data_IF_079358899848
#
_entry.id   IF_079358899848
#
_cell.length_a   1.000
_cell.length_b   1.000
_cell.length_c   1.000
_cell.angle_alpha   90.00
_cell.angle_beta   90.00
_cell.angle_gamma   90.00
#
_symmetry.space_group_name_H-M   'P 1'
#
loop_
_entity.id
_entity.type
_entity.pdbx_description
1 polymer ?
#
# COMPACT_ATOMS: atom_id res chain seq x y z
N UNK A 1 20.87 -21.10 72.99
CA UNK A 1 19.54 -20.63 72.72
C UNK A 1 20.07 -19.84 71.48
N UNK A 2 19.46 -20.28 70.28
CA UNK A 2 19.77 -19.92 69.42
C UNK A 2 18.09 -19.12 68.45
N UNK A 3 18.74 -17.96 69.02
CA UNK A 3 17.81 -16.51 67.91
C UNK A 3 17.90 -16.65 66.36
N UNK A 4 16.90 -17.12 65.64
CA UNK A 4 16.79 -17.55 64.09
C UNK A 4 16.37 -16.19 63.81
N UNK A 5 17.24 -15.13 63.08
CA UNK A 5 16.41 -13.57 62.29
C UNK A 5 15.99 -14.07 61.31
N UNK A 6 14.92 -14.14 61.07
CA UNK A 6 14.11 -14.20 59.48
C UNK A 6 14.45 -13.13 58.89
N UNK A 7 15.61 -12.84 57.78
CA UNK A 7 15.46 -12.33 56.63
C UNK A 7 14.31 -12.42 55.55
N UNK A 8 13.37 -11.50 55.71
CA UNK A 8 12.72 -11.31 54.66
C UNK A 8 13.22 -10.43 53.51
N UNK A 9 13.48 -10.72 52.34
CA UNK A 9 13.79 -10.44 50.86
C UNK A 9 12.43 -9.83 49.72
N UNK A 10 11.91 -8.68 50.62
CA UNK A 10 10.90 -7.83 49.66
C UNK A 10 11.58 -7.82 48.16
N UNK A 11 11.31 -8.70 46.98
CA UNK A 11 11.62 -8.47 46.24
C UNK A 11 10.37 -7.24 45.18
N UNK A 12 10.52 -6.27 44.69
CA UNK A 12 10.14 -5.37 43.99
C UNK A 12 10.21 -5.48 42.87
N UNK A 13 9.32 -6.01 42.21
CA UNK A 13 8.84 -6.42 40.88
C UNK A 13 8.73 -4.97 39.86
N UNK A 14 9.03 -4.57 39.24
CA UNK A 14 9.25 -3.28 38.65
C UNK A 14 8.71 -3.61 37.58
N UNK A 15 7.29 -3.59 37.07
CA UNK A 15 6.77 -3.07 36.03
C UNK A 15 7.37 -2.16 34.99
N UNK A 16 8.21 -2.43 34.32
CA UNK A 16 8.61 -1.42 32.80
C UNK A 16 7.25 -1.79 32.20
N UNK A 17 6.58 -1.18 32.03
CA UNK A 17 5.72 -0.30 30.81
C UNK A 17 6.79 0.29 29.77
N UNK A 18 7.00 -0.82 28.40
CA UNK A 18 7.18 -0.29 27.56
C UNK A 18 6.51 0.16 26.67
N UNK A 19 6.30 1.24 26.65
CA UNK A 19 5.55 2.19 25.58
C UNK A 19 6.12 1.51 24.20
N UNK A 20 5.07 0.90 23.44
CA UNK A 20 5.25 1.23 21.98
C UNK A 20 5.02 2.36 21.44
N UNK A 21 6.34 2.78 21.14
CA UNK A 21 6.00 4.22 20.44
C UNK A 21 5.67 3.21 19.18
N UNK A 22 4.47 3.65 18.35
CA UNK A 22 3.97 3.33 16.85
C UNK A 22 5.07 3.87 16.44
N UNK A 23 6.35 3.72 15.65
CA UNK A 23 7.10 3.95 14.59
C UNK A 23 5.88 4.47 13.50
N UNK A 24 5.67 5.45 13.10
CA UNK A 24 5.48 5.52 11.86
C UNK A 24 6.47 4.92 10.47
N UNK A 25 5.94 3.62 10.70
CA UNK A 25 6.47 2.81 9.54
C UNK A 25 6.45 3.28 8.03
N UNK A 26 7.45 3.90 7.54
CA UNK A 26 7.47 4.59 6.19
C UNK A 26 7.00 3.21 5.31
N UNK A 27 5.85 3.76 3.86
CA UNK A 27 5.16 3.06 3.23
C UNK A 27 6.41 1.92 2.72
N UNK A 28 5.95 0.60 2.99
CA UNK A 28 6.73 -0.10 1.99
C UNK A 28 6.73 -0.09 1.12
N UNK A 29 7.81 -0.05 0.58
CA UNK A 29 7.94 -0.05 -1.24
C UNK A 29 8.26 -1.31 -1.48
N UNK A 30 7.41 -1.82 -2.78
CA UNK A 30 7.62 -3.16 -3.07
C UNK A 30 8.86 -3.92 -2.79
N UNK A 31 8.74 -5.25 -2.63
CA UNK A 31 10.66 -6.15 -2.50
C UNK A 31 11.01 -5.61 -4.68
N UNK A 32 11.76 -5.74 -4.79
CA UNK A 32 12.19 -6.43 -5.83
C UNK A 32 11.46 -5.20 -6.84
N UNK A 33 12.75 -5.07 -7.94
CA UNK A 33 12.28 -4.18 -9.14
C UNK A 33 13.12 -2.75 -8.96
N UNK A 34 12.32 -1.97 -9.95
CA UNK A 34 12.44 -0.28 -9.85
C UNK A 34 11.13 0.37 -9.73
N UNK A 35 10.43 -0.28 -8.39
CA UNK A 35 9.60 0.49 -8.16
C UNK A 35 9.96 1.95 -7.62
N UNK A 36 9.48 3.05 -7.96
CA UNK A 36 9.57 4.38 -7.60
C UNK A 36 7.86 4.92 -6.96
N UNK A 37 7.92 5.87 -5.92
CA UNK A 37 6.74 6.63 -5.72
C UNK A 37 6.23 7.54 -6.87
N UNK A 38 5.07 7.59 -7.01
CA UNK A 38 4.33 8.20 -7.89
C UNK A 38 4.47 9.43 -8.12
N UNK A 39 4.09 9.97 -6.79
CA UNK A 39 4.19 11.09 -6.36
C UNK A 39 5.93 11.87 -7.04
N UNK A 40 7.30 11.06 -6.79
CA UNK A 40 8.47 11.71 -7.20
C UNK A 40 8.17 11.72 -8.73
N UNK A 41 7.29 10.99 -9.32
CA UNK A 41 7.35 11.19 -10.44
C UNK A 41 6.11 12.54 -11.48
N UNK A 42 5.15 12.65 -10.84
CA UNK A 42 3.77 13.34 -11.40
C UNK A 42 3.51 14.03 -10.43
N UNK A 43 2.89 14.79 -10.60
CA UNK A 43 2.88 16.26 -9.79
C UNK A 43 1.24 15.74 -8.76
N UNK A 44 1.49 14.64 -8.14
CA UNK A 44 0.32 13.82 -7.11
C UNK A 44 0.72 14.16 -6.06
N UNK A 45 -0.51 13.87 -4.55
CA UNK A 45 0.05 13.96 -3.46
C UNK A 45 0.49 12.51 -2.89
N UNK A 46 1.12 12.51 -2.16
CA UNK A 46 2.09 10.90 -1.64
C UNK A 46 0.66 10.20 -1.53
N UNK A 47 -0.03 10.29 -0.47
CA UNK A 47 -1.31 10.22 -0.18
C UNK A 47 -2.27 10.26 -1.40
N UNK A 48 -3.22 9.69 -2.16
CA UNK A 48 -4.23 9.50 -2.92
C UNK A 48 -4.93 8.73 -2.27
N UNK A 49 -6.49 9.63 -2.15
CA UNK A 49 -7.67 9.65 -1.21
C UNK A 49 -8.56 8.43 -1.81
N UNK A 50 -8.87 7.26 -1.47
CA UNK A 50 -9.74 6.27 -1.88
C UNK A 50 -8.77 5.25 -2.89
N UNK A 51 -7.13 5.47 -2.44
CA UNK A 51 -6.67 4.86 -3.27
C UNK A 51 -5.30 4.62 -2.65
N UNK A 52 -4.28 5.33 -1.60
CA UNK A 52 -3.25 4.51 -0.80
C UNK A 52 -1.92 5.76 -1.63
N UNK A 53 -1.28 5.60 -0.70
CA UNK A 53 0.33 5.43 -1.32
C UNK A 53 0.94 4.96 -2.56
N UNK A 54 1.25 5.06 -3.85
CA UNK A 54 1.53 4.25 -5.25
C UNK A 54 2.18 4.47 -5.61
N UNK A 55 2.77 3.53 -6.03
CA UNK A 55 4.32 2.68 -6.14
C UNK A 55 4.18 2.07 -7.71
N UNK A 56 5.09 2.32 -8.59
CA UNK A 56 5.22 1.74 -10.18
C UNK A 56 6.96 2.12 -10.50
N UNK A 57 6.72 0.83 -11.11
CA UNK A 57 8.00 0.66 -12.20
C UNK A 57 7.69 1.85 -13.31
N UNK A 58 8.61 2.71 -13.23
CA UNK A 58 8.61 3.48 -14.45
C UNK A 58 8.39 2.93 -15.91
N UNK A 59 9.07 1.61 -16.22
CA UNK A 59 9.20 0.99 -17.29
C UNK A 59 7.64 0.25 -17.81
N UNK A 60 6.93 0.30 -16.99
CA UNK A 60 5.43 -0.11 -17.50
C UNK A 60 4.23 1.06 -17.60
N UNK A 61 5.05 1.80 -17.28
CA UNK A 61 3.88 3.68 -17.52
C UNK A 61 3.23 3.37 -18.97
N UNK A 62 1.94 3.51 -19.21
CA UNK A 62 1.67 4.13 -18.26
C UNK A 62 0.10 3.09 -17.69
N UNK A 63 0.63 1.78 -18.07
CA UNK A 63 -0.15 1.00 -17.67
C UNK A 63 -0.26 0.12 -16.48
N UNK A 64 1.18 0.16 -15.79
CA UNK A 64 1.60 -0.36 -14.37
C UNK A 64 2.06 -2.12 -14.74
N UNK A 65 1.89 -2.61 -13.50
CA UNK A 65 0.83 -2.75 -12.32
C UNK A 65 1.47 -1.03 -11.27
N UNK A 66 0.66 -0.57 -10.60
CA UNK A 66 0.94 -0.13 -9.59
C UNK A 66 0.72 -0.54 -8.51
N UNK A 67 1.18 -0.35 -7.03
CA UNK A 67 1.12 -1.70 -5.88
C UNK A 67 0.67 0.18 -5.02
N UNK A 68 -0.32 -0.04 -4.00
CA UNK A 68 -1.22 0.60 -3.78
C UNK A 68 -1.23 0.43 -1.59
N UNK A 69 -1.00 1.20 -1.11
CA UNK A 69 -0.34 1.08 0.42
C UNK A 69 -1.34 2.00 1.43
N UNK A 70 -2.24 1.37 1.72
CA UNK A 70 -2.58 2.80 3.08
C UNK A 70 -1.65 3.28 3.98
N UNK A 71 -1.74 3.97 4.86
CA UNK A 71 -1.81 4.68 5.78
C UNK A 71 -0.56 4.00 6.67
N UNK A 72 -1.66 2.43 7.03
CA UNK A 72 -0.17 1.87 7.94
C UNK A 72 1.19 1.30 7.31
N UNK A 73 1.19 1.58 5.73
CA UNK A 73 2.05 0.78 5.09
C UNK A 73 1.51 -0.58 4.83
N UNK A 74 0.17 -0.91 4.75
CA UNK A 74 -0.13 -2.39 4.12
C UNK A 74 -0.14 -2.15 2.69
N UNK A 75 0.12 -3.46 1.83
CA UNK A 75 -0.68 -3.33 0.64
C UNK A 75 -1.56 -3.74 0.56
N UNK A 76 -3.20 -3.22 -0.20
CA UNK A 76 -4.07 -3.08 -0.07
C UNK A 76 -4.60 -3.45 -1.92
N UNK A 77 -4.11 -2.60 -2.90
CA UNK A 77 -4.70 -3.11 -3.93
C UNK A 77 -3.39 -2.64 -4.85
N UNK A 78 -3.59 -3.80 -6.50
CA UNK A 78 -3.06 -3.43 -7.43
C UNK A 78 -3.45 -2.79 -8.21
N UNK A 79 -3.30 -1.76 -8.83
CA UNK A 79 -3.91 -0.73 -10.01
C UNK A 79 -3.05 -0.79 -11.39
N UNK A 80 -3.90 -1.17 -12.05
CA UNK A 80 -3.69 -0.89 -14.07
C UNK A 80 -4.35 0.54 -14.28
N UNK A 81 -4.20 1.27 -15.26
CA UNK A 81 -4.51 2.07 -16.07
C UNK A 81 -4.37 1.63 -17.33
N UNK A 82 -5.55 1.54 -17.91
CA UNK A 82 -6.19 0.80 -19.41
C UNK A 82 -6.03 2.11 -19.99
N UNK A 83 -5.44 2.63 -21.21
CA UNK A 83 -6.08 3.55 -22.08
C UNK A 83 -6.84 3.57 -23.30
N UNK A 84 -8.13 4.51 -23.23
CA UNK A 84 -9.25 4.10 -23.72
C UNK A 84 -8.64 3.91 -25.49
N UNK A 85 -7.40 4.62 -25.90
CA UNK A 85 -7.09 4.24 -27.21
C UNK A 85 -6.54 2.82 -27.26
N UNK A 86 -6.08 2.23 -26.43
CA UNK A 86 -5.97 0.96 -26.43
C UNK A 86 -7.25 -0.03 -26.60
N UNK A 87 -8.04 0.13 -26.25
CA UNK A 87 -9.20 -0.98 -25.75
C UNK A 87 -10.14 -0.63 -26.98
N UNK A 88 -9.81 0.67 -27.64
CA UNK A 88 -10.52 0.63 -29.16
C UNK A 88 -9.95 -0.02 -29.69
N UNK A 89 -8.50 0.13 -29.95
CA UNK A 89 -7.17 -1.04 -30.79
C UNK A 89 -7.44 -2.13 -30.50
N UNK A 90 -8.23 -2.54 -29.58
CA UNK A 90 -8.71 -3.95 -29.17
C UNK A 90 -7.12 -4.58 -28.63
N UNK A 91 -6.70 -3.84 -28.05
CA UNK A 91 -5.12 -4.64 -27.44
C UNK A 91 -5.33 -5.50 -26.17
N UNK A 92 -4.44 -6.39 -26.75
CA UNK A 92 -5.13 -7.76 -25.54
C UNK A 92 -3.76 -7.39 -24.72
N UNK A 93 -4.54 -7.54 -23.04
CA UNK A 93 -3.53 -7.58 -22.13
C UNK A 93 -3.64 -8.96 -21.55
N UNK A 94 -2.22 -9.95 -21.28
CA UNK A 94 -2.14 -10.93 -20.93
C UNK A 94 -1.00 -10.95 -19.54
N UNK A 95 -1.33 -11.69 -18.86
CA UNK A 95 -0.22 -12.32 -17.69
C UNK A 95 0.37 -10.70 -16.87
N UNK A 96 -0.80 -9.75 -16.82
CA UNK A 96 -0.58 -8.57 -15.52
C UNK A 96 -0.29 -9.13 -13.95
N UNK A 97 0.91 -8.72 -13.91
CA UNK A 97 1.45 -9.09 -12.40
C UNK A 97 0.50 -8.28 -11.42
N UNK A 98 0.12 -8.81 -10.28
CA UNK A 98 -0.16 -8.58 -8.64
C UNK A 98 1.31 -8.36 -7.98
N UNK A 99 0.87 -6.76 -7.00
CA UNK A 99 1.43 -6.03 -6.22
C UNK A 99 1.75 -7.64 -4.76
N UNK A 100 0.59 -7.85 -4.64
CA UNK A 100 0.42 -9.11 -3.36
C UNK A 100 -0.26 -10.49 -3.65
N UNK A 101 -1.05 -10.86 -2.79
CA UNK A 101 -1.31 -12.16 -2.17
C UNK A 101 -3.15 -12.03 -2.72
N UNK A 102 -3.63 -13.03 -2.82
CA UNK A 102 -4.78 -13.16 -2.92
C UNK A 102 -5.59 -12.15 -3.39
N UNK A 103 -6.41 -11.41 -4.16
CA UNK A 103 -7.86 -10.47 -4.67
C UNK A 103 -9.17 -11.10 -4.11
N UNK A 104 -9.37 -10.31 -2.79
CA UNK A 104 -10.34 -10.37 -2.61
C UNK A 104 -11.83 -9.68 -3.65
N UNK A 105 -11.62 -8.36 -4.32
CA UNK A 105 -12.54 -7.94 -5.32
C UNK A 105 -12.11 -7.01 -5.86
N UNK A 106 -12.54 -6.94 -7.41
CA UNK A 106 -11.59 -5.63 -7.94
C UNK A 106 -12.81 -4.96 -8.38
N UNK A 107 -12.64 -3.67 -8.57
CA UNK A 107 -13.37 -2.22 -9.11
C UNK A 107 -12.60 -1.86 -10.49
N UNK A 108 -13.84 -1.51 -11.54
CA UNK A 108 -13.40 -1.31 -12.65
C UNK A 108 -13.98 0.06 -12.68
N UNK A 109 -13.54 1.36 -13.43
CA UNK A 109 -13.83 2.63 -13.33
C UNK A 109 -13.07 3.44 -14.29
N UNK A 110 -14.29 4.18 -15.36
CA UNK A 110 -13.30 5.50 -15.86
C UNK A 110 -12.87 6.72 -15.17
N UNK A 111 -12.18 7.14 -15.91
CA UNK A 111 -11.13 8.08 -15.84
C UNK A 111 -11.31 8.90 -16.94
N UNK A 112 -11.40 10.46 -16.98
CA UNK A 112 -11.02 11.26 -18.26
C UNK A 112 -9.59 11.43 -18.23
N UNK A 113 -8.87 11.60 -17.37
CA UNK A 113 -7.58 12.03 -17.03
C UNK A 113 -6.90 12.49 -16.00
N UNK A 114 -5.87 12.95 -15.02
CA UNK A 114 -4.95 13.39 -14.19
C UNK A 114 -3.73 13.50 -14.51
N UNK A 115 -3.27 14.22 -13.44
CA UNK A 115 -1.78 14.43 -13.86
C UNK A 115 -1.16 13.37 -14.11
N UNK A 116 0.04 13.60 -15.03
CA UNK A 116 0.70 11.93 -15.33
C UNK A 116 -0.01 11.08 -16.23
N UNK A 117 -1.07 10.89 -16.61
CA UNK A 117 -1.95 10.37 -17.84
C UNK A 117 -3.40 11.20 -17.83
N UNK A 118 -2.98 12.16 -18.72
CA UNK A 118 -3.93 13.06 -19.17
C UNK A 118 -4.92 12.27 -19.91
N UNK A 119 -4.78 11.35 -20.54
CA UNK A 119 -5.40 11.10 -21.80
C UNK A 119 -6.83 10.27 -20.92
N UNK A 120 -7.76 9.78 -21.24
CA UNK A 120 -9.04 8.93 -20.98
C UNK A 120 -8.35 7.55 -20.84
N UNK A 121 -9.05 7.07 -19.78
CA UNK A 121 -8.17 5.48 -19.48
C UNK A 121 -9.71 4.87 -18.11
N UNK A 122 -9.15 3.87 -18.09
CA UNK A 122 -9.92 2.93 -17.11
C UNK A 122 -8.85 2.47 -16.32
N UNK A 123 -9.62 2.38 -14.79
CA UNK A 123 -8.80 2.27 -13.55
C UNK A 123 -9.09 0.61 -13.27
N UNK A 124 -8.18 -0.20 -13.48
CA UNK A 124 -8.66 -1.68 -12.89
C UNK A 124 -7.73 -1.77 -11.50
N UNK A 125 -8.75 -1.78 -10.43
CA UNK A 125 -8.20 -1.86 -8.77
C UNK A 125 -8.38 -2.89 -8.61
N UNK A 126 -7.38 -4.39 -8.43
CA UNK A 126 -7.50 -5.23 -7.58
C UNK A 126 -7.17 -5.29 -5.96
N UNK A 127 -8.17 -5.20 -5.47
CA UNK A 127 -8.41 -5.97 -3.72
C UNK A 127 -7.53 -6.60 -3.08
N UNK A 128 -6.67 -6.23 -3.02
CA UNK A 128 -5.93 -7.33 -1.83
C UNK A 128 -6.39 -7.99 -0.53
N UNK A 129 -7.46 -6.43 -0.35
CA UNK A 129 -7.95 -6.39 1.32
C UNK A 129 -9.29 -6.09 1.05
N UNK A 130 -10.43 -6.00 2.07
CA UNK A 130 -11.65 -5.60 1.35
C UNK A 130 -11.40 -3.78 1.98
N UNK A 131 -11.88 -3.08 1.19
CA UNK A 131 -11.13 -1.12 1.01
C UNK A 131 -12.26 -0.75 1.69
N UNK A 132 -13.07 -1.33 2.13
CA UNK A 132 -14.18 -0.73 3.36
C UNK A 132 -12.78 -0.62 4.66
N UNK A 133 -12.26 -1.52 5.26
CA UNK A 133 -11.46 -1.82 6.26
C UNK A 133 -10.26 -1.09 6.01
N UNK A 134 -9.38 -0.36 4.94
CA UNK A 134 -8.24 0.31 4.30
C UNK A 134 -8.26 1.79 5.11
N UNK A 135 -7.19 1.89 5.14
CA UNK A 135 -7.30 3.20 5.64
C UNK A 135 -6.56 4.16 4.73
N UNK A 136 -7.60 4.90 4.30
CA UNK A 136 -7.62 5.84 2.59
C UNK A 136 -7.83 6.75 2.52
N UNK A 137 -8.19 7.71 4.28
CA UNK A 137 -8.76 8.48 4.33
C UNK A 137 -7.38 9.63 3.99
#
# INVERSE_FOLDING_TARGET
MLKKISLSAALLAGLMTTAAHAENAAPMKPAGGAYQAVSALVPLPDMIPGLGTLYVDPATLPVGPFAAYDKTGKLVSTIYMVPMDDLTAQKKFSNLAVAGGPAVSADMYYNAGHPGVEKPHYHVVVWHVDPATADLK
#
